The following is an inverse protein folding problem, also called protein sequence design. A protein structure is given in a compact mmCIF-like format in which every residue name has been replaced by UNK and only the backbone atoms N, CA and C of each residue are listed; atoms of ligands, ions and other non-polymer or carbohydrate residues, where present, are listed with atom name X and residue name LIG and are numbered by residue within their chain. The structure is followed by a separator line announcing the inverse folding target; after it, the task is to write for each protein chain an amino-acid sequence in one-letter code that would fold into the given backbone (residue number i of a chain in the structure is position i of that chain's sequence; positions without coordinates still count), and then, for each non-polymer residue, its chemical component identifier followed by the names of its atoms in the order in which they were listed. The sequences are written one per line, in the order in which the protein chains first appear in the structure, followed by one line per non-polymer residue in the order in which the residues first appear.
data_IF_831679505189
#
_entry.id   IF_831679505189
#
_cell.length_a   1.000
_cell.length_b   1.000
_cell.length_c   1.000
_cell.angle_alpha   90.00
_cell.angle_beta   90.00
_cell.angle_gamma   90.00
#
_symmetry.space_group_name_H-M   'P 1'
#
loop_
_entity.id
_entity.type
_entity.pdbx_description
1 polymer ?
#
# COMPACT_ATOMS: atom_id res chain seq x y z
N UNK A 1 -68.17 -42.17 26.45
CA UNK A 1 -69.05 -41.41 27.77
C UNK A 1 -68.07 -41.15 28.86
N UNK A 2 -68.23 -40.17 29.05
CA UNK A 2 -68.32 -39.32 30.60
C UNK A 2 -66.98 -39.25 31.08
N UNK A 3 -66.33 -37.93 31.22
CA UNK A 3 -66.40 -36.92 32.41
C UNK A 3 -65.45 -37.53 33.83
N UNK A 4 -64.72 -36.45 34.24
CA UNK A 4 -65.04 -34.94 34.28
C UNK A 4 -63.77 -34.07 34.81
N UNK A 5 -63.34 -32.69 35.05
CA UNK A 5 -62.90 -31.88 35.28
C UNK A 5 -63.06 -31.91 36.74
N UNK A 6 -61.92 -31.91 37.52
CA UNK A 6 -61.71 -30.65 38.91
C UNK A 6 -60.47 -29.99 38.96
N UNK A 7 -60.74 -28.82 39.03
CA UNK A 7 -60.48 -27.49 39.34
C UNK A 7 -59.81 -27.27 40.80
N UNK A 8 -58.60 -26.69 41.00
CA UNK A 8 -58.55 -25.03 41.96
C UNK A 8 -57.26 -24.73 41.76
N UNK A 9 -57.06 -23.54 41.51
CA UNK A 9 -56.40 -22.23 42.32
C UNK A 9 -56.88 -21.61 43.45
N UNK A 10 -56.39 -20.91 44.19
CA UNK A 10 -55.73 -19.41 44.04
C UNK A 10 -54.96 -19.19 44.40
N UNK A 11 -53.82 -18.32 44.17
CA UNK A 11 -53.67 -16.46 45.00
C UNK A 11 -52.81 -16.94 46.09
N UNK A 12 -51.81 -15.81 46.30
CA UNK A 12 -51.34 -13.96 46.04
C UNK A 12 -49.68 -14.14 46.36
N UNK A 13 -49.69 -13.27 45.48
CA UNK A 13 -48.54 -12.06 45.54
C UNK A 13 -47.82 -11.57 46.91
N UNK A 14 -46.35 -11.35 46.24
CA UNK A 14 -45.65 -10.29 46.52
C UNK A 14 -44.51 -9.54 45.46
N UNK A 15 -45.29 -8.47 45.32
CA UNK A 15 -43.96 -7.62 44.53
C UNK A 15 -43.26 -7.04 45.64
N UNK A 16 -42.20 -6.80 45.35
CA UNK A 16 -41.32 -5.49 45.65
C UNK A 16 -40.40 -5.00 44.53
N UNK A 17 -40.63 -4.03 43.83
CA UNK A 17 -39.91 -3.21 42.88
C UNK A 17 -38.94 -2.20 44.23
N UNK A 18 -37.55 -1.59 43.87
CA UNK A 18 -37.17 -0.93 44.78
C UNK A 18 -35.62 -0.94 43.92
N UNK A 19 -36.09 0.00 43.19
CA UNK A 19 -34.63 1.02 42.69
C UNK A 19 -33.52 1.58 43.09
N UNK A 20 -32.31 1.47 42.18
CA UNK A 20 -31.29 2.12 41.95
C UNK A 20 -30.36 3.04 43.37
N UNK A 21 -29.12 2.98 43.67
CA UNK A 21 -28.27 3.95 43.42
C UNK A 21 -26.62 3.43 43.96
N UNK A 22 -26.25 3.37 42.92
CA UNK A 22 -24.90 4.18 43.21
C UNK A 22 -23.94 3.75 44.15
N UNK A 23 -22.80 3.26 43.70
CA UNK A 23 -21.29 3.84 43.72
C UNK A 23 -20.25 2.51 43.53
N UNK A 24 -19.54 2.55 42.43
CA UNK A 24 -18.16 2.19 42.29
C UNK A 24 -17.42 3.15 41.50
N UNK A 25 -16.27 3.61 41.69
CA UNK A 25 -15.39 4.65 41.10
C UNK A 25 -14.83 4.28 39.95
N UNK A 26 -14.72 5.04 38.84
CA UNK A 26 -14.10 4.72 37.78
C UNK A 26 -12.49 4.29 37.56
N UNK A 27 -11.91 3.37 37.09
CA UNK A 27 -10.57 3.88 37.12
C UNK A 27 -10.08 5.11 35.73
N UNK A 28 -9.41 5.75 36.18
CA UNK A 28 -9.21 7.43 35.58
C UNK A 28 -8.79 7.22 34.13
N UNK A 29 -9.69 8.02 33.52
CA UNK A 29 -9.56 8.25 31.76
C UNK A 29 -8.08 9.34 32.16
N UNK A 30 -7.16 8.42 31.14
CA UNK A 30 -5.93 9.20 31.09
C UNK A 30 -6.25 9.54 29.19
N UNK A 31 -6.83 11.23 29.38
CA UNK A 31 -7.06 11.86 28.35
C UNK A 31 -5.68 11.74 27.63
N UNK A 32 -5.26 10.62 26.50
CA UNK A 32 -4.34 11.11 25.63
C UNK A 32 -5.18 11.64 24.71
N UNK A 33 -4.34 13.16 24.98
CA UNK A 33 -4.66 14.30 23.68
C UNK A 33 -4.68 14.13 22.38
N UNK A 34 -5.46 14.02 21.90
CA UNK A 34 -6.04 13.65 20.52
C UNK A 34 -5.30 15.08 19.51
N UNK A 35 -4.10 14.89 19.30
CA UNK A 35 -3.49 16.66 18.33
C UNK A 35 -4.90 16.80 17.56
N UNK A 36 -4.85 17.46 17.21
CA UNK A 36 -5.74 18.04 15.81
C UNK A 36 -5.26 18.13 14.51
N UNK A 37 -5.97 17.64 13.66
CA UNK A 37 -5.51 17.76 12.29
C UNK A 37 -4.88 18.93 11.42
N UNK A 38 -3.48 19.37 11.58
CA UNK A 38 -2.86 21.00 10.74
C UNK A 38 -3.70 21.29 9.78
N UNK A 39 -4.38 22.38 10.15
CA UNK A 39 -5.12 23.17 8.92
C UNK A 39 -3.62 24.22 8.81
N UNK A 40 -3.45 24.05 7.68
CA UNK A 40 -2.51 24.88 6.66
C UNK A 40 -3.30 25.84 5.89
N UNK A 41 -3.90 26.59 6.67
CA UNK A 41 -4.39 28.06 5.81
C UNK A 41 -2.94 28.73 5.85
N UNK A 42 -2.32 28.76 4.90
CA UNK A 42 -1.36 29.90 4.98
C UNK A 42 -1.98 31.16 4.31
N UNK A 43 -2.65 31.88 5.31
CA UNK A 43 -3.01 33.17 4.54
C UNK A 43 -1.26 34.04 4.61
N UNK A 44 -1.25 34.08 3.26
CA UNK A 44 0.09 35.44 3.25
C UNK A 44 -0.54 36.31 2.43
N UNK A 45 -0.87 37.79 3.28
CA UNK A 45 -1.62 38.65 2.88
C UNK A 45 -0.60 39.64 2.79
N UNK A 46 0.10 39.90 1.69
CA UNK A 46 1.26 40.72 1.41
C UNK A 46 0.43 42.11 0.57
N UNK A 47 0.32 43.06 1.61
CA UNK A 47 -0.05 44.34 0.58
C UNK A 47 1.26 44.75 0.13
N UNK A 48 1.35 44.76 -1.12
CA UNK A 48 2.07 44.92 -2.13
C UNK A 48 1.70 46.98 -2.16
N UNK A 49 3.04 47.35 -1.87
CA UNK A 49 2.84 49.09 -1.85
C UNK A 49 2.77 49.24 -3.21
N UNK A 50 1.77 49.97 -3.45
CA UNK A 50 2.45 51.07 -4.99
C UNK A 50 3.47 51.55 -5.12
N UNK A 51 4.51 51.04 -6.19
CA UNK A 51 5.49 51.76 -6.73
C UNK A 51 4.90 51.86 -8.15
N UNK A 52 5.02 53.31 -8.29
CA UNK A 52 4.90 53.59 -9.67
C UNK A 52 6.40 54.13 -10.42
N UNK A 53 6.05 53.11 -11.73
CA UNK A 53 7.67 52.98 -12.20
C UNK A 53 6.98 53.18 -13.53
N UNK A 54 7.79 54.29 -14.46
CA UNK A 54 8.12 55.01 -15.55
C UNK A 54 7.89 53.63 -16.74
N UNK A 55 7.61 54.17 -18.05
CA UNK A 55 7.52 53.16 -18.89
C UNK A 55 9.17 53.27 -19.77
N UNK A 56 9.86 52.17 -20.13
CA UNK A 56 10.76 51.96 -20.57
C UNK A 56 10.81 51.92 -22.17
N UNK A 57 11.83 53.12 -22.55
CA UNK A 57 11.64 53.10 -24.72
C UNK A 57 11.89 52.26 -25.61
N UNK A 58 10.68 52.22 -26.29
CA UNK A 58 10.31 51.56 -27.19
C UNK A 58 12.38 51.16 -28.27
N UNK A 59 12.21 50.05 -28.14
CA UNK A 59 13.13 49.51 -28.96
C UNK A 59 12.49 48.25 -29.93
N UNK A 60 11.75 48.82 -30.61
CA UNK A 60 11.40 46.85 -30.99
C UNK A 60 12.46 46.46 -32.18
N UNK A 61 12.99 44.89 -32.41
CA UNK A 61 13.40 44.67 -33.37
C UNK A 61 14.28 43.55 -33.12
N UNK A 62 13.72 42.14 -32.81
CA UNK A 62 14.99 40.43 -32.64
C UNK A 62 14.77 40.05 -31.88
N UNK A 63 14.01 40.27 -30.71
CA UNK A 63 13.88 39.19 -29.62
C UNK A 63 12.76 38.87 -29.50
N UNK A 64 11.65 38.69 -30.28
CA UNK A 64 10.09 37.65 -30.31
C UNK A 64 10.61 36.17 -30.84
N UNK A 65 11.85 36.04 -31.46
CA UNK A 65 11.99 34.88 -31.98
C UNK A 65 12.18 33.69 -31.23
N UNK A 66 13.58 34.40 -30.04
CA UNK A 66 14.16 33.75 -29.37
C UNK A 66 13.53 33.09 -27.75
N UNK A 67 12.46 34.67 -27.63
CA UNK A 67 11.72 34.20 -26.28
C UNK A 67 10.45 33.07 -26.38
N UNK A 68 9.57 33.08 -27.79
CA UNK A 68 9.01 32.22 -27.75
C UNK A 68 9.35 30.75 -28.25
N UNK A 69 10.66 30.53 -28.82
CA UNK A 69 11.07 29.45 -28.83
C UNK A 69 11.02 28.54 -27.35
N UNK A 70 12.07 29.52 -26.36
CA UNK A 70 12.26 28.89 -24.91
C UNK A 70 10.89 28.91 -24.50
N UNK A 71 9.93 29.30 -24.15
CA UNK A 71 8.28 29.75 -24.22
C UNK A 71 8.04 28.22 -24.41
N UNK A 72 8.08 27.71 -25.59
CA UNK A 72 7.69 26.71 -25.81
C UNK A 72 7.59 25.46 -25.29
N UNK A 73 9.32 25.58 -25.13
CA UNK A 73 10.32 24.47 -24.29
C UNK A 73 9.68 24.26 -23.13
N UNK A 74 9.74 25.34 -22.43
CA UNK A 74 9.38 24.49 -20.65
C UNK A 74 8.28 24.46 -20.38
N UNK A 75 7.04 24.95 -21.63
CA UNK A 75 5.91 24.64 -22.05
C UNK A 75 5.77 23.20 -21.71
N UNK A 76 6.44 22.60 -22.70
CA UNK A 76 6.37 21.31 -23.02
C UNK A 76 7.36 20.50 -22.01
N UNK A 77 7.65 20.84 -21.15
CA UNK A 77 8.46 20.03 -20.01
C UNK A 77 7.63 20.26 -18.75
N UNK A 78 6.89 21.22 -18.45
CA UNK A 78 5.85 20.92 -17.93
C UNK A 78 4.57 20.24 -18.00
N UNK A 79 4.33 20.13 -19.30
CA UNK A 79 3.15 18.90 -19.91
C UNK A 79 3.55 17.70 -19.36
N UNK A 80 5.29 17.44 -20.07
CA UNK A 80 5.87 16.17 -19.47
C UNK A 80 6.03 15.87 -17.89
N UNK A 81 5.91 16.45 -16.99
CA UNK A 81 6.06 16.44 -15.70
C UNK A 81 4.39 16.25 -15.37
N UNK A 82 3.38 17.07 -16.01
CA UNK A 82 1.81 16.59 -15.63
C UNK A 82 1.42 15.32 -16.05
N UNK A 83 1.78 14.67 -17.03
CA UNK A 83 1.82 13.47 -17.61
C UNK A 83 1.99 12.70 -16.29
N UNK A 84 3.71 12.91 -15.79
CA UNK A 84 4.24 11.83 -15.04
C UNK A 84 3.72 12.23 -14.04
N UNK A 85 3.09 12.81 -13.44
CA UNK A 85 2.40 12.84 -12.32
C UNK A 85 0.84 11.75 -12.11
N UNK A 86 0.47 12.58 -13.32
CA UNK A 86 -0.72 11.79 -13.53
C UNK A 86 -0.48 10.29 -13.87
N UNK A 87 0.26 9.89 -14.23
CA UNK A 87 0.35 7.95 -13.97
C UNK A 87 0.68 8.23 -12.66
N UNK A 88 2.00 8.75 -11.94
CA UNK A 88 1.89 8.42 -10.32
C UNK A 88 1.10 8.47 -9.77
N UNK A 89 -0.03 9.24 -10.15
CA UNK A 89 -1.45 9.53 -9.21
C UNK A 89 -1.87 8.12 -9.10
N UNK A 90 -2.43 7.79 -10.63
CA UNK A 90 -2.85 6.45 -11.15
C UNK A 90 -2.26 5.11 -10.25
N UNK A 91 -1.24 5.04 -10.24
CA UNK A 91 -0.31 4.27 -9.59
C UNK A 91 -0.57 4.07 -7.69
N UNK A 92 -1.04 4.89 -7.79
CA UNK A 92 -1.21 5.51 -5.92
C UNK A 92 -2.69 5.00 -5.44
N UNK A 93 -3.83 5.52 -6.37
CA UNK A 93 -4.81 4.87 -6.41
C UNK A 93 -5.01 3.82 -6.63
N UNK A 94 -4.55 2.88 -7.56
CA UNK A 94 -4.72 1.59 -7.26
C UNK A 94 -4.04 0.38 -6.27
N UNK A 95 -2.60 1.29 -5.77
CA UNK A 95 -2.15 1.10 -4.41
C UNK A 95 -3.05 0.84 -3.30
N UNK A 96 -4.04 2.28 -3.60
CA UNK A 96 -4.54 2.56 -1.81
C UNK A 96 -6.22 1.64 -1.92
N UNK A 97 -6.74 1.36 -3.07
CA UNK A 97 -7.12 0.48 -3.44
C UNK A 97 -7.30 -1.06 -2.89
N UNK A 98 -6.42 -1.52 -3.18
CA UNK A 98 -5.89 -3.23 -2.39
C UNK A 98 -5.66 -2.83 -1.04
N UNK A 99 -4.82 -1.95 -0.65
CA UNK A 99 -4.62 -1.33 0.88
C UNK A 99 -5.77 -1.18 1.64
N UNK A 100 -7.23 -0.99 1.36
CA UNK A 100 -8.41 -1.02 1.76
C UNK A 100 -8.61 -2.17 2.23
N UNK A 101 -8.68 -3.10 0.82
CA UNK A 101 -9.14 -4.07 1.64
C UNK A 101 -7.89 -5.33 2.13
N UNK A 102 -7.04 -4.38 1.94
CA UNK A 102 -5.82 -5.64 2.94
C UNK A 102 -6.31 -4.82 4.68
N UNK A 103 -6.69 -4.03 4.49
CA UNK A 103 -7.05 -3.24 6.09
C UNK A 103 -8.67 -3.89 6.38
N UNK A 104 -9.30 -4.00 5.86
CA UNK A 104 -10.88 -4.75 5.66
C UNK A 104 -10.07 -6.25 6.25
N UNK A 105 -9.81 -7.00 5.48
CA UNK A 105 -9.04 -8.64 5.48
C UNK A 105 -8.22 -8.20 7.36
N UNK A 106 -7.52 -7.60 7.44
CA UNK A 106 -6.45 -7.78 9.28
C UNK A 106 -7.77 -7.38 9.62
N UNK A 107 -8.39 -6.46 9.82
CA UNK A 107 -9.64 -6.25 10.75
C UNK A 107 -10.65 -7.35 11.29
N UNK A 108 -11.00 -8.34 10.28
CA UNK A 108 -11.34 -9.45 10.39
C UNK A 108 -10.73 -10.32 11.10
N UNK A 109 -9.65 -10.71 11.16
CA UNK A 109 -9.04 -11.67 11.34
C UNK A 109 -8.61 -11.07 12.38
N UNK A 110 -8.41 -9.74 13.19
CA UNK A 110 -8.35 -9.43 14.35
C UNK A 110 -9.34 -9.52 15.15
N UNK A 111 -10.63 -9.21 14.84
CA UNK A 111 -11.92 -9.34 15.49
C UNK A 111 -12.37 -10.48 15.62
N UNK A 112 -11.83 -11.67 15.04
CA UNK A 112 -11.42 -13.04 15.25
C UNK A 112 -11.14 -13.20 15.86
N UNK A 113 -9.73 -13.12 16.05
CA UNK A 113 -8.32 -13.61 17.27
C UNK A 113 -8.78 -13.13 18.39
N UNK A 114 -9.61 -12.28 18.56
CA UNK A 114 -9.90 -11.57 19.89
C UNK A 114 -10.94 -12.34 20.98
N UNK A 115 -11.46 -13.11 20.00
CA UNK A 115 -12.46 -14.01 20.70
C UNK A 115 -11.83 -15.10 21.89
N UNK A 116 -10.45 -15.46 20.85
CA UNK A 116 -9.89 -15.65 21.61
C UNK A 116 -9.56 -16.31 23.53
N UNK A 117 -9.50 -14.88 24.23
CA UNK A 117 -9.75 -14.10 25.08
C UNK A 117 -11.36 -14.29 25.70
N UNK A 118 -12.22 -15.14 25.26
CA UNK A 118 -13.31 -15.46 25.96
C UNK A 118 -12.95 -16.79 26.66
N UNK A 119 -13.76 -16.78 27.50
CA UNK A 119 -13.88 -18.01 28.75
C UNK A 119 -14.16 -19.15 27.93
N UNK A 120 -14.56 -19.03 27.37
CA UNK A 120 -13.95 -20.87 26.13
C UNK A 120 -13.91 -20.39 24.82
N UNK A 121 -12.16 -21.01 24.34
CA UNK A 121 -11.94 -20.59 23.36
C UNK A 121 -12.58 -21.79 21.69
N UNK A 122 -13.05 -21.52 20.96
CA UNK A 122 -14.00 -21.72 20.11
C UNK A 122 -12.57 -21.97 18.87
N UNK A 123 -12.74 -23.41 18.67
CA UNK A 123 -11.55 -23.84 17.25
C UNK A 123 -12.08 -23.03 16.43
N UNK A 124 -13.28 -22.89 15.75
CA UNK A 124 -14.01 -22.79 14.78
C UNK A 124 -13.23 -21.18 14.41
N UNK A 125 -13.03 -20.10 15.30
CA UNK A 125 -12.38 -18.82 15.30
C UNK A 125 -10.75 -18.41 14.77
N UNK A 126 -10.17 -20.17 14.82
CA UNK A 126 -8.75 -19.90 14.18
C UNK A 126 -8.96 -20.32 13.01
N UNK A 127 -10.16 -21.19 12.32
CA UNK A 127 -10.60 -21.18 10.80
C UNK A 127 -10.66 -20.07 10.13
N UNK A 128 -11.91 -19.32 10.99
CA UNK A 128 -12.00 -18.15 10.54
C UNK A 128 -11.15 -17.12 10.14
N UNK A 129 -9.56 -16.83 10.96
CA UNK A 129 -8.39 -16.78 10.77
C UNK A 129 -7.78 -16.72 9.82
N UNK A 130 -7.41 -18.33 9.69
CA UNK A 130 -7.20 -18.74 8.41
C UNK A 130 -7.12 -18.40 7.06
N UNK A 131 -8.46 -18.57 7.22
CA UNK A 131 -9.17 -17.73 5.64
C UNK A 131 -8.87 -16.54 5.70
N UNK A 132 -9.08 -15.66 6.22
CA UNK A 132 -8.45 -14.10 5.86
C UNK A 132 -6.92 -14.15 5.69
N UNK A 133 -5.74 -15.51 5.82
CA UNK A 133 -4.47 -15.50 5.52
C UNK A 133 -4.86 -15.78 4.13
N UNK A 134 -5.27 -16.46 3.05
CA UNK A 134 -5.36 -16.72 1.84
C UNK A 134 -6.08 -15.56 1.31
N UNK A 135 -6.95 -14.32 1.69
CA UNK A 135 -7.07 -13.40 1.35
C UNK A 135 -6.38 -12.19 1.05
N UNK A 136 -5.27 -12.39 2.66
CA UNK A 136 -4.21 -11.54 2.48
C UNK A 136 -3.06 -11.33 1.22
N UNK A 137 -2.92 -12.83 1.06
CA UNK A 137 -1.96 -13.58 0.41
C UNK A 137 -2.21 -13.03 -1.10
N UNK A 138 -3.73 -13.22 -1.70
CA UNK A 138 -4.10 -12.91 -2.96
C UNK A 138 -4.50 -11.00 -2.76
N UNK A 139 -4.12 -10.71 -1.88
CA UNK A 139 -4.19 -8.93 -2.18
C UNK A 139 -2.77 -8.23 -2.19
N UNK A 140 -1.78 -9.09 -1.67
CA UNK A 140 -0.15 -8.98 -1.55
C UNK A 140 -0.01 -9.69 -3.02
N UNK A 141 -0.43 -10.30 -3.99
CA UNK A 141 -0.21 -11.00 -5.39
C UNK A 141 -0.78 -9.90 -5.90
N UNK A 142 -2.01 -8.93 -5.40
CA UNK A 142 -2.39 -7.83 -6.39
C UNK A 142 -1.49 -6.59 -6.32
N UNK A 143 -0.82 -6.14 -5.52
CA UNK A 143 -0.07 -5.53 -4.81
C UNK A 143 1.31 -5.46 -5.36
N UNK A 144 1.85 -6.48 -5.70
CA UNK A 144 2.93 -7.28 -6.28
C UNK A 144 2.79 -6.53 -7.49
N UNK A 145 1.54 -6.87 -8.22
CA UNK A 145 1.18 -7.08 -9.60
C UNK A 145 1.22 -5.17 -10.09
N UNK A 146 0.87 -4.68 -9.39
CA UNK A 146 1.17 -3.11 -9.30
C UNK A 146 2.65 -2.58 -10.11
N UNK A 147 3.01 -3.20 -8.55
CA UNK A 147 4.80 -2.55 -8.93
C UNK A 147 5.47 -3.69 -9.82
N UNK A 148 4.91 -4.51 -10.41
CA UNK A 148 5.73 -4.77 -11.80
C UNK A 148 5.54 -3.83 -12.76
N UNK A 149 4.51 -3.04 -12.74
CA UNK A 149 4.48 -2.41 -13.43
C UNK A 149 5.73 -1.02 -13.68
N UNK A 150 5.50 -0.46 -12.31
CA UNK A 150 6.58 0.44 -11.97
C UNK A 150 7.62 -0.34 -11.14
N UNK A 151 9.36 -0.62 -12.19
CA UNK A 151 9.87 -1.93 -11.34
C UNK A 151 11.08 -0.67 -10.72
N UNK A 152 11.54 -0.89 -9.50
CA UNK A 152 12.51 0.06 -9.05
C UNK A 152 12.22 0.75 -7.94
N UNK A 153 10.51 1.21 -8.01
CA UNK A 153 9.93 2.15 -7.29
C UNK A 153 9.33 1.89 -6.16
N UNK A 154 9.33 0.90 -5.76
CA UNK A 154 8.99 -0.12 -4.43
C UNK A 154 9.12 0.70 -3.34
N UNK A 155 10.15 1.18 -3.06
CA UNK A 155 10.58 1.85 -1.50
C UNK A 155 9.54 3.28 -1.73
N UNK A 156 8.91 4.05 -3.33
CA UNK A 156 8.65 5.27 -2.91
C UNK A 156 7.10 5.03 -2.70
N UNK A 157 6.50 3.80 -2.57
CA UNK A 157 5.10 3.73 -2.40
C UNK A 157 5.00 2.67 -1.55
N UNK A 158 6.08 1.90 -0.87
CA UNK A 158 6.11 1.38 0.37
C UNK A 158 4.92 2.16 1.65
N UNK A 159 5.46 3.20 1.98
CA UNK A 159 4.69 3.85 2.94
C UNK A 159 3.23 3.69 3.04
N UNK A 160 2.30 3.28 1.94
CA UNK A 160 0.90 3.17 1.68
C UNK A 160 0.40 2.10 2.03
N UNK A 161 1.24 1.14 2.09
CA UNK A 161 0.93 -0.42 2.85
C UNK A 161 1.95 -0.97 4.11
N UNK A 162 3.07 -0.33 4.44
CA UNK A 162 4.04 0.07 5.88
C UNK A 162 2.98 -0.76 6.68
N UNK A 163 1.87 -0.08 7.25
CA UNK A 163 0.86 -0.18 8.53
C UNK A 163 0.10 -1.73 8.28
N UNK A 164 0.09 -1.93 7.26
CA UNK A 164 -1.34 -3.38 6.91
C UNK A 164 -0.58 -4.21 6.97
N UNK A 165 1.35 -4.68 6.31
CA UNK A 165 1.65 -5.18 6.10
C UNK A 165 2.17 -5.35 7.53
N UNK A 166 2.82 -4.85 8.65
CA UNK A 166 3.08 -4.98 9.96
C UNK A 166 1.90 -5.37 10.62
N UNK A 167 0.95 -4.79 10.41
CA UNK A 167 -0.36 -5.85 11.60
C UNK A 167 -0.61 -7.34 11.16
N UNK A 168 -0.66 -7.27 9.58
CA UNK A 168 -1.59 -8.79 9.30
C UNK A 168 0.12 -9.52 9.50
N UNK A 169 1.52 -9.43 9.79
CA UNK A 169 2.57 -10.17 9.61
C UNK A 169 2.35 -10.61 11.40
N UNK A 170 2.05 -9.48 12.46
CA UNK A 170 1.72 -9.21 13.70
C UNK A 170 0.36 -10.36 14.07
N UNK A 171 -0.56 -10.61 13.39
CA UNK A 171 -1.88 -11.29 13.42
C UNK A 171 -1.80 -12.63 13.00
N UNK A 172 -0.50 -12.68 11.80
CA UNK A 172 -0.14 -14.10 11.48
C UNK A 172 0.79 -14.60 12.14
N UNK A 173 1.48 -13.91 13.02
CA UNK A 173 2.43 -14.76 14.09
C UNK A 173 1.49 -15.01 15.06
N UNK A 174 0.89 -14.13 16.09
CA UNK A 174 -0.20 -14.60 16.55
C UNK A 174 -1.03 -15.71 16.90
N UNK A 175 -1.46 -15.88 15.73
CA UNK A 175 -2.22 -16.93 14.73
C UNK A 175 -1.75 -18.44 15.22
N UNK A 176 -0.09 -18.09 14.27
CA UNK A 176 0.94 -19.65 14.19
C UNK A 176 1.29 -20.35 16.20
N UNK A 177 1.40 -18.80 16.88
CA UNK A 177 1.72 -19.12 18.46
C UNK A 177 0.42 -19.80 18.90
N UNK A 178 -0.55 -19.19 18.69
CA UNK A 178 -1.61 -20.20 19.18
C UNK A 178 -1.86 -21.97 18.48
N UNK A 179 -1.50 -21.72 17.73
CA UNK A 179 -1.40 -23.38 16.91
C UNK A 179 -0.35 -23.94 17.43
N UNK A 180 0.95 -23.76 17.90
CA UNK A 180 2.02 -24.65 17.87
C UNK A 180 2.66 -23.99 19.20
N UNK A 181 2.50 -22.65 20.02
CA UNK A 181 3.28 -22.25 21.26
C UNK A 181 4.50 -21.73 20.53
N UNK A 182 4.79 -21.74 19.48
CA UNK A 182 6.51 -21.28 19.07
C UNK A 182 6.13 -19.51 18.02
N UNK A 183 7.28 -19.35 17.87
CA UNK A 183 7.42 -17.94 17.42
C UNK A 183 7.83 -18.20 15.81
N UNK A 184 6.73 -17.47 14.95
CA UNK A 184 6.60 -17.59 13.38
C UNK A 184 8.26 -17.34 13.05
N UNK A 185 9.26 -17.67 11.77
CA UNK A 185 10.16 -17.34 11.24
C UNK A 185 9.73 -16.52 10.15
N UNK A 186 10.50 -15.49 9.81
CA UNK A 186 10.11 -14.68 8.42
C UNK A 186 10.03 -15.70 7.50
N UNK A 187 11.01 -16.60 7.10
CA UNK A 187 11.01 -17.14 5.34
C UNK A 187 9.27 -18.18 5.95
N UNK A 188 8.44 -18.32 7.00
CA UNK A 188 7.17 -19.17 7.09
C UNK A 188 6.23 -18.11 6.81
N UNK A 189 6.57 -16.88 7.55
CA UNK A 189 5.68 -15.56 7.36
C UNK A 189 5.28 -15.17 5.63
N UNK A 190 6.43 -14.77 4.81
CA UNK A 190 6.90 -14.71 3.21
C UNK A 190 6.13 -15.65 3.01
N UNK A 191 6.09 -16.87 3.17
CA UNK A 191 5.43 -18.03 2.66
C UNK A 191 3.77 -17.83 2.63
N UNK A 192 3.16 -17.67 4.01
CA UNK A 192 2.13 -17.49 3.97
C UNK A 192 1.35 -16.17 3.51
N UNK A 193 1.78 -15.22 3.15
CA UNK A 193 1.90 -14.12 2.37
C UNK A 193 1.89 -13.67 0.62
N UNK A 194 2.86 -15.43 0.46
CA UNK A 194 2.87 -15.21 -0.73
C UNK A 194 4.32 -14.35 -1.45
N UNK A 195 4.65 -13.55 -0.69
CA UNK A 195 6.15 -12.42 -1.18
C UNK A 195 6.97 -13.76 -1.64
N UNK A 196 7.55 -14.58 -1.74
CA UNK A 196 8.37 -15.33 -2.17
C UNK A 196 8.58 -15.38 -3.92
N UNK A 197 7.48 -15.28 -3.89
CA UNK A 197 7.30 -15.63 -5.17
C UNK A 197 7.53 -13.73 -6.41
N UNK A 198 7.07 -12.83 -5.64
CA UNK A 198 7.50 -11.25 -6.43
C UNK A 198 8.91 -11.38 -6.17
N UNK A 199 9.93 -11.98 -5.00
CA UNK A 199 11.33 -12.08 -4.82
C UNK A 199 12.05 -12.34 -5.87
N UNK A 200 11.57 -13.68 -6.58
CA UNK A 200 12.06 -14.54 -7.38
C UNK A 200 12.09 -14.06 -9.30
N UNK A 201 10.44 -13.52 -9.13
CA UNK A 201 10.06 -12.46 -9.91
C UNK A 201 11.47 -11.66 -10.77
N UNK A 202 11.66 -10.88 -9.61
CA UNK A 202 12.47 -9.77 -9.55
C UNK A 202 14.21 -10.35 -10.19
N UNK A 203 14.64 -11.88 -9.76
CA UNK A 203 15.99 -12.45 -9.61
C UNK A 203 16.11 -12.43 -11.03
N UNK A 204 15.03 -13.32 -11.77
CA UNK A 204 14.64 -14.02 -12.63
C UNK A 204 15.05 -13.10 -13.97
N UNK A 205 13.88 -12.08 -13.71
CA UNK A 205 14.02 -10.36 -14.47
C UNK A 205 15.50 -9.76 -14.41
N UNK A 206 16.51 -9.90 -13.85
CA UNK A 206 17.74 -9.57 -13.89
C UNK A 206 18.61 -10.08 -14.12
N UNK A 207 18.62 -11.32 -14.34
CA UNK A 207 19.14 -12.53 -14.77
C UNK A 207 19.37 -12.79 -16.16
N UNK A 208 17.90 -12.78 -16.49
CA UNK A 208 17.35 -12.23 -18.30
C UNK A 208 17.76 -11.67 -19.08
N UNK A 209 17.92 -10.06 -18.31
CA UNK A 209 18.60 -8.66 -18.69
C UNK A 209 20.22 -8.72 -19.26
N UNK A 210 20.65 -9.35 -17.87
CA UNK A 210 21.97 -9.74 -18.16
C UNK A 210 22.34 -11.06 -19.37
N UNK A 211 21.64 -11.68 -19.40
CA UNK A 211 21.98 -12.72 -20.42
C UNK A 211 21.63 -11.91 -22.08
N UNK A 212 20.37 -11.08 -22.25
CA UNK A 212 19.94 -10.16 -23.22
C UNK A 212 21.37 -9.75 -23.87
N UNK A 213 22.41 -8.69 -22.53
CA UNK A 213 23.11 -7.88 -22.54
C UNK A 213 24.68 -8.50 -23.23
N UNK A 214 24.85 -9.90 -22.63
CA UNK A 214 25.75 -10.94 -23.22
C UNK A 214 25.48 -11.20 -24.21
N UNK A 215 24.52 -11.41 -25.15
CA UNK A 215 24.54 -11.82 -26.16
C UNK A 215 24.26 -10.73 -27.13
N UNK A 216 24.24 -9.74 -27.14
CA UNK A 216 24.26 -8.28 -27.96
C UNK A 216 25.76 -7.76 -27.68
N UNK A 217 26.98 -8.54 -27.31
CA UNK A 217 28.19 -7.94 -27.01
C UNK A 217 28.77 -8.71 -27.76
N UNK A 218 28.35 -10.05 -27.57
CA UNK A 218 28.98 -11.30 -28.60
C UNK A 218 28.70 -11.31 -29.92
N UNK A 219 27.34 -10.51 -30.61
CA UNK A 219 26.93 -9.94 -31.55
C UNK A 219 27.54 -8.86 -31.96
N UNK A 220 27.82 -8.04 -31.38
CA UNK A 220 28.89 -6.98 -31.43
C UNK A 220 30.70 -7.00 -31.85
N UNK A 221 31.10 -8.47 -31.14
CA UNK A 221 32.69 -8.51 -31.38
C UNK A 221 32.44 -9.06 -32.75
N UNK A 222 31.79 -10.04 -33.04
CA UNK A 222 31.57 -10.98 -34.30
C UNK A 222 31.85 -10.11 -35.43
N UNK A 223 30.99 -8.62 -35.02
CA UNK A 223 30.53 -8.19 -36.44
C UNK A 223 31.88 -7.10 -36.63
N UNK A 224 32.76 -6.89 -35.35
CA UNK A 224 33.55 -5.99 -35.06
C UNK A 224 34.98 -6.84 -35.78
N UNK A 225 34.73 -8.50 -35.72
CA UNK A 225 35.96 -9.19 -36.10
C UNK A 225 35.81 -9.63 -37.61
N UNK A 226 34.95 -9.92 -37.87
CA UNK A 226 34.54 -10.07 -39.51
C UNK A 226 34.87 -8.66 -40.05
N UNK A 227 34.91 -7.38 -39.94
CA UNK A 227 34.65 -6.18 -40.25
C UNK A 227 36.45 -6.29 -40.35
N UNK A 228 37.31 -6.50 -39.04
CA UNK A 228 38.45 -6.56 -39.56
C UNK A 228 39.33 -7.45 -40.58
N UNK A 229 38.25 -8.69 -40.29
CA UNK A 229 38.89 -9.56 -41.38
C UNK A 229 38.52 -8.91 -43.02
N UNK A 230 37.50 -8.59 -42.84
CA UNK A 230 37.32 -7.73 -44.76
C UNK A 230 38.50 -6.81 -44.97
N UNK A 231 38.65 -5.73 -43.82
CA UNK A 231 39.91 -4.57 -44.13
C UNK A 231 41.10 -5.49 -44.26
N UNK A 232 41.70 -6.29 -43.91
CA UNK A 232 43.26 -7.33 -43.74
C UNK A 232 42.91 -7.86 -45.16
N UNK A 233 42.24 -8.48 -46.08
CA UNK A 233 42.05 -9.17 -47.08
C UNK A 233 41.71 -7.91 -48.04
N UNK A 234 41.26 -6.93 -47.74
CA UNK A 234 41.39 -5.49 -49.20
C UNK A 234 42.59 -4.84 -48.54
N UNK A 235 43.86 -5.28 -48.22
CA UNK A 235 44.89 -4.77 -48.05
C UNK A 235 45.84 -5.65 -49.02
N UNK A 236 45.87 -6.93 -48.92
CA UNK A 236 46.81 -8.10 -49.35
C UNK A 236 46.32 -8.04 -51.33
N UNK A 237 45.84 -6.98 -51.63
CA UNK A 237 45.48 -7.15 -53.30
C UNK A 237 45.44 -5.68 -53.70
N UNK A 238 46.51 -5.15 -53.00
CA UNK A 238 46.96 -3.91 -53.73
C UNK A 238 48.44 -3.72 -53.77
#
# INVERSE_FOLDING_TARGET
MRGAFRDAAPIFASLSAGALRLSRPPPALLLLERSPPSSFHRLFSASLPMANRSPPPSTATTASEILDSSSSSVEKQFEGFRVHLEESGNVRERIRAVVMEMEGAVRLMHSSLLLVHHTRPNPEVLEKAKLQIEVLKDLFGGLAQILRECPGQYYRYHGDWRSETQAAVSLITFLHWLETGNLLVHAEAEKKLGLLVFRRGRKKGEEERMAERGRKREEEEVTEEEGRRKRKSKRDFT
#
